data_IF_605523092426
#
_entry.id   IF_605523092426
#
_cell.length_a   1.000
_cell.length_b   1.000
_cell.length_c   1.000
_cell.angle_alpha   90.00
_cell.angle_beta   90.00
_cell.angle_gamma   90.00
#
_symmetry.space_group_name_H-M   'P 1'
#
loop_
_entity.id
_entity.type
_entity.pdbx_description
1 polymer ?
#
# COMPACT_ATOMS: atom_id res chain seq x y z
N UNK A 1 -33.73 -14.59 -0.10
CA UNK A 1 -34.48 -14.41 0.27
C UNK A 1 -34.91 -14.69 1.62
N UNK A 2 -34.82 -13.68 2.98
CA UNK A 2 -35.24 -14.42 4.08
C UNK A 2 -35.69 -13.48 5.06
N UNK A 3 -36.68 -13.27 5.61
CA UNK A 3 -37.35 -11.67 6.38
C UNK A 3 -37.45 -12.22 7.37
N UNK A 4 -36.91 -11.76 8.10
CA UNK A 4 -37.91 -12.05 9.65
C UNK A 4 -37.98 -10.52 10.53
N UNK A 5 -38.88 -10.52 11.28
CA UNK A 5 -39.33 -9.26 11.49
C UNK A 5 -39.47 -9.35 13.45
N UNK A 6 -38.88 -7.83 13.79
CA UNK A 6 -39.53 -7.53 15.27
C UNK A 6 -38.18 -7.31 15.79
N UNK A 7 -37.95 -6.03 16.59
CA UNK A 7 -39.50 -4.99 17.02
C UNK A 7 -39.11 -5.11 19.04
N UNK A 8 -39.07 -3.89 19.27
CA UNK A 8 -38.73 -3.75 20.70
C UNK A 8 -37.97 -2.54 21.52
N UNK A 9 -38.41 -1.90 21.75
CA UNK A 9 -38.16 -0.42 22.20
C UNK A 9 -37.58 -0.71 23.65
N UNK A 10 -36.47 0.30 24.18
CA UNK A 10 -36.34 0.28 25.36
C UNK A 10 -35.67 1.91 25.39
N UNK A 11 -36.48 2.68 26.07
CA UNK A 11 -35.93 4.11 26.77
C UNK A 11 -35.94 4.18 27.96
N UNK A 12 -35.71 5.03 28.26
CA UNK A 12 -35.12 5.94 29.91
C UNK A 12 -33.84 5.64 29.90
N UNK A 13 -33.01 6.61 30.58
CA UNK A 13 -32.99 7.53 31.56
C UNK A 13 -32.46 9.15 31.31
N UNK A 14 -33.19 9.88 31.48
CA UNK A 14 -32.49 11.42 31.56
C UNK A 14 -32.17 11.46 33.12
N UNK A 15 -30.90 11.94 33.61
CA UNK A 15 -30.46 12.84 34.74
C UNK A 15 -30.17 13.91 34.41
N UNK A 16 -30.30 15.10 35.37
CA UNK A 16 -29.91 16.41 35.53
C UNK A 16 -29.16 16.61 36.81
N UNK A 17 -28.40 16.96 36.97
CA UNK A 17 -28.11 17.37 38.06
C UNK A 17 -26.35 17.38 38.71
N UNK A 18 -25.63 17.99 38.91
CA UNK A 18 -25.31 19.01 39.38
C UNK A 18 -23.91 19.61 39.52
N UNK A 19 -24.34 21.51 39.08
CA UNK A 19 -23.13 22.66 38.98
C UNK A 19 -22.37 22.62 40.67
N UNK A 20 -21.34 22.35 40.44
CA UNK A 20 -20.85 22.84 41.32
C UNK A 20 -19.04 23.60 40.98
N UNK A 21 -20.11 25.02 41.40
CA UNK A 21 -19.08 26.30 41.50
C UNK A 21 -17.46 26.27 42.26
N UNK A 22 -16.41 26.05 41.87
CA UNK A 22 -15.53 26.35 42.61
C UNK A 22 -14.25 27.30 41.77
N UNK A 23 -14.29 28.81 42.29
CA UNK A 23 -13.22 29.40 42.03
C UNK A 23 -13.21 29.79 40.70
N UNK A 24 -13.34 31.20 40.15
CA UNK A 24 -12.69 31.98 39.62
C UNK A 24 -11.40 32.43 39.54
N UNK A 25 -10.24 31.96 39.25
CA UNK A 25 -9.01 32.64 39.15
C UNK A 25 -9.01 33.73 37.56
N UNK A 26 -9.05 34.70 37.83
CA UNK A 26 -8.38 35.55 37.23
C UNK A 26 -7.33 35.40 36.20
N UNK A 27 -7.73 34.82 34.73
CA UNK A 27 -6.61 34.28 33.58
C UNK A 27 -6.03 35.61 32.85
N UNK A 28 -6.99 36.88 33.20
CA UNK A 28 -6.07 38.12 32.78
C UNK A 28 -5.00 38.35 32.95
N UNK A 29 -4.37 38.01 34.23
CA UNK A 29 -3.24 38.96 34.59
C UNK A 29 -1.94 37.99 34.67
N UNK A 30 -2.06 36.52 33.35
CA UNK A 30 -0.68 36.00 33.22
C UNK A 30 -0.06 36.54 32.12
N UNK A 31 1.17 37.92 32.61
CA UNK A 31 1.99 38.21 31.64
C UNK A 31 2.40 37.14 30.34
N UNK A 32 2.29 37.55 29.45
CA UNK A 32 2.23 36.86 27.94
C UNK A 32 4.47 36.82 28.04
N UNK A 33 4.98 35.73 28.11
CA UNK A 33 6.32 35.34 27.82
C UNK A 33 6.33 34.61 26.94
N UNK A 34 7.01 35.37 26.11
CA UNK A 34 7.16 35.57 24.48
C UNK A 34 7.69 34.26 23.91
N UNK A 35 6.89 32.97 24.17
CA UNK A 35 7.51 31.99 23.65
C UNK A 35 7.34 32.63 22.14
N UNK A 36 8.31 32.53 21.31
CA UNK A 36 8.58 32.79 20.33
C UNK A 36 7.93 31.59 18.78
N UNK A 37 6.61 32.80 17.94
CA UNK A 37 6.42 32.20 17.11
C UNK A 37 6.95 30.67 16.17
N UNK A 38 6.41 29.62 17.21
CA UNK A 38 6.68 28.09 17.06
C UNK A 38 5.69 28.10 15.17
N UNK A 39 6.46 28.28 14.08
CA UNK A 39 6.45 28.17 12.56
C UNK A 39 5.81 27.03 12.23
N UNK A 40 4.16 26.59 12.73
CA UNK A 40 3.86 25.39 11.94
C UNK A 40 3.78 24.80 10.80
N UNK A 41 5.06 24.02 10.69
CA UNK A 41 5.46 23.27 9.37
C UNK A 41 3.85 23.18 8.92
N UNK A 42 3.58 23.63 7.93
CA UNK A 42 2.28 22.93 6.77
C UNK A 42 3.03 21.30 6.68
N UNK A 43 2.53 20.69 7.47
CA UNK A 43 3.02 19.31 6.77
C UNK A 43 2.49 19.12 5.48
N UNK A 44 3.12 19.18 4.42
CA UNK A 44 2.99 18.68 3.43
C UNK A 44 2.41 17.46 3.16
N UNK A 45 1.22 16.79 2.57
CA UNK A 45 1.16 15.55 2.97
C UNK A 45 1.66 14.61 2.45
N UNK A 46 2.50 13.75 3.59
CA UNK A 46 3.29 12.56 3.27
C UNK A 46 2.82 11.55 2.41
N UNK A 47 3.21 12.14 0.96
CA UNK A 47 2.59 10.94 -0.11
C UNK A 47 3.01 9.49 -0.10
N UNK A 48 2.08 8.96 0.48
CA UNK A 48 2.49 7.01 0.30
C UNK A 48 2.86 6.58 -0.27
N UNK A 49 4.02 5.73 -0.66
CA UNK A 49 4.70 5.02 -1.66
C UNK A 49 3.53 3.66 -1.66
N UNK A 50 3.30 2.94 -2.52
CA UNK A 50 2.62 1.86 -2.05
C UNK A 50 3.60 1.03 -3.40
N UNK A 51 3.76 -0.30 -2.66
CA UNK A 51 4.28 -1.55 -3.55
C UNK A 51 4.00 -2.77 -3.54
N UNK A 52 3.87 -3.72 -4.30
CA UNK A 52 3.69 -4.92 -3.92
C UNK A 52 4.84 -5.98 -4.27
N UNK A 53 5.11 -7.19 -3.33
CA UNK A 53 6.39 -7.46 -3.13
C UNK A 53 6.06 -9.19 -3.26
N UNK A 54 6.31 -9.99 -4.48
CA UNK A 54 6.44 -11.00 -4.69
C UNK A 54 7.80 -12.25 -4.06
N UNK A 55 7.38 -13.29 -3.77
CA UNK A 55 9.19 -13.91 -3.95
C UNK A 55 8.62 -15.45 -4.31
N UNK A 56 9.58 -15.86 -5.03
CA UNK A 56 9.19 -17.46 -5.64
C UNK A 56 10.07 -18.33 -4.89
N UNK A 57 9.64 -19.56 -5.04
CA UNK A 57 10.72 -20.82 -4.04
C UNK A 57 11.75 -21.69 -5.32
N UNK A 58 12.81 -21.79 -4.99
CA UNK A 58 13.60 -22.26 -5.99
C UNK A 58 12.27 -23.55 -6.99
N UNK A 59 12.21 -24.40 -6.10
CA UNK A 59 10.91 -25.62 -6.66
C UNK A 59 9.68 -25.11 -7.38
N UNK A 60 9.40 -23.84 -7.48
CA UNK A 60 8.28 -23.49 -8.17
C UNK A 60 8.46 -23.70 -9.67
N UNK A 61 7.54 -24.25 -10.53
CA UNK A 61 7.57 -24.19 -11.71
C UNK A 61 7.63 -23.10 -12.52
N UNK A 62 8.05 -23.03 -13.87
CA UNK A 62 7.90 -21.63 -14.53
C UNK A 62 6.86 -21.11 -14.88
N UNK A 63 5.89 -22.56 -15.08
CA UNK A 63 4.45 -22.05 -15.65
C UNK A 63 3.63 -20.92 -14.16
N UNK A 64 3.90 -22.05 -13.24
CA UNK A 64 3.28 -21.59 -11.70
C UNK A 64 3.83 -19.91 -11.69
N UNK A 65 5.36 -19.57 -12.49
CA UNK A 65 5.98 -18.57 -11.90
C UNK A 65 5.10 -17.43 -12.87
N UNK A 66 4.78 -17.38 -14.39
CA UNK A 66 3.66 -16.89 -15.24
C UNK A 66 2.90 -17.02 -14.83
N UNK A 67 2.07 -17.87 -14.23
CA UNK A 67 0.39 -18.00 -13.68
C UNK A 67 0.47 -16.35 -12.51
N UNK A 68 1.71 -16.38 -12.09
CA UNK A 68 1.56 -15.39 -11.31
C UNK A 68 1.53 -13.88 -11.41
N UNK A 69 2.13 -13.64 -12.48
CA UNK A 69 2.12 -12.63 -13.39
C UNK A 69 0.76 -11.97 -13.98
N UNK A 70 0.41 -13.49 -14.36
CA UNK A 70 -1.28 -13.00 -15.54
C UNK A 70 -2.21 -13.15 -13.89
N UNK A 71 -1.92 -13.43 -13.10
CA UNK A 71 -2.51 -13.00 -11.54
C UNK A 71 -2.69 -11.76 -11.39
N UNK A 72 -1.52 -11.07 -11.35
CA UNK A 72 -1.35 -9.40 -11.39
C UNK A 72 -1.87 -8.52 -12.83
N UNK A 73 -2.28 -8.92 -13.74
CA UNK A 73 -2.61 -8.34 -14.99
C UNK A 73 -4.17 -8.71 -15.11
N UNK A 74 -5.08 -9.51 -14.16
CA UNK A 74 -6.23 -9.63 -14.17
C UNK A 74 -6.77 -8.85 -12.73
N UNK A 75 -5.81 -8.59 -12.16
CA UNK A 75 -6.04 -8.05 -10.84
C UNK A 75 -6.38 -6.22 -11.25
N UNK A 76 -4.95 -6.16 -11.99
CA UNK A 76 -5.26 -4.69 -12.58
C UNK A 76 -6.83 -4.58 -13.47
N UNK A 77 -6.69 -5.25 -14.12
CA UNK A 77 -7.63 -5.61 -15.82
C UNK A 77 -9.22 -5.21 -14.69
N UNK A 78 -9.19 -5.88 -13.96
CA UNK A 78 -10.71 -6.28 -12.58
C UNK A 78 -10.90 -4.65 -11.87
N UNK A 79 -10.05 -3.69 -12.18
CA UNK A 79 -10.51 -2.42 -11.83
C UNK A 79 -10.24 -2.52 -10.32
N UNK A 80 -10.51 -3.42 -9.17
CA UNK A 80 -10.31 -3.50 -8.27
C UNK A 80 -9.40 -2.67 -7.24
N UNK A 81 -8.37 -2.52 -7.23
CA UNK A 81 -7.80 -1.37 -7.15
C UNK A 81 -7.65 0.04 -7.34
N UNK A 82 -8.17 0.21 -8.34
CA UNK A 82 -8.31 1.89 -8.87
C UNK A 82 -9.53 2.09 -8.24
N UNK A 83 -11.13 1.33 -8.19
CA UNK A 83 -11.87 1.55 -7.66
C UNK A 83 -12.06 1.69 -6.29
N UNK A 84 -11.24 1.15 -5.21
CA UNK A 84 -10.72 1.26 -3.92
C UNK A 84 -9.75 2.03 -3.51
N UNK A 85 -9.28 2.99 -4.08
CA UNK A 85 -7.77 3.33 -3.92
C UNK A 85 -7.68 4.48 -4.82
N UNK A 86 -7.47 5.46 -4.31
CA UNK A 86 -7.02 7.01 -5.24
C UNK A 86 -5.70 7.13 -5.78
N UNK A 87 -4.78 5.85 -5.17
CA UNK A 87 -3.62 5.92 -5.44
C UNK A 87 -3.63 4.91 -6.79
N UNK A 88 -2.50 5.49 -7.38
CA UNK A 88 -2.14 4.56 -8.59
C UNK A 88 -1.64 3.25 -8.12
N UNK A 89 -2.12 2.03 -9.62
CA UNK A 89 -1.57 0.83 -9.40
C UNK A 89 -0.05 0.61 -8.49
N UNK A 90 0.16 0.08 -7.26
CA UNK A 90 1.53 -0.40 -7.15
C UNK A 90 2.70 -0.78 -8.01
N UNK A 91 3.54 -0.30 -7.61
CA UNK A 91 4.28 -1.56 -8.57
C UNK A 91 4.87 -2.97 -7.70
N UNK A 92 5.06 -3.67 -9.17
CA UNK A 92 5.12 -5.04 -8.78
C UNK A 92 6.98 -5.57 -8.61
N UNK A 93 7.35 -5.62 -7.31
CA UNK A 93 8.80 -6.12 -7.02
C UNK A 93 8.59 -8.02 -7.09
N UNK A 94 9.53 -8.93 -8.03
CA UNK A 94 9.87 -9.78 -8.06
C UNK A 94 10.95 -10.55 -7.78
N UNK A 95 11.12 -11.37 -6.19
CA UNK A 95 12.65 -11.59 -5.66
C UNK A 95 12.67 -13.35 -6.06
N UNK A 96 13.48 -13.09 -7.48
CA UNK A 96 13.99 -14.62 -8.23
C UNK A 96 14.56 -15.45 -7.73
N UNK A 97 14.37 -16.53 -7.41
CA UNK A 97 15.14 -17.42 -6.14
C UNK A 97 16.38 -18.09 -7.28
N UNK A 98 16.37 -17.60 -8.54
CA UNK A 98 17.35 -18.44 -9.40
C UNK A 98 17.67 -17.25 -10.51
N UNK A 99 18.96 -16.71 -11.30
CA UNK A 99 19.42 -16.44 -11.97
C UNK A 99 18.38 -16.62 -13.45
N UNK A 100 18.55 -18.17 -13.09
CA UNK A 100 17.61 -18.56 -14.76
C UNK A 100 16.27 -18.02 -14.49
N UNK A 101 15.22 -18.23 -13.49
CA UNK A 101 13.97 -17.52 -13.36
C UNK A 101 13.73 -15.81 -13.71
N UNK A 102 14.91 -15.37 -13.10
CA UNK A 102 15.12 -13.42 -13.08
C UNK A 102 15.01 -13.79 -14.90
N UNK A 103 16.15 -14.15 -15.38
CA UNK A 103 16.37 -14.07 -17.00
C UNK A 103 14.94 -14.54 -17.85
N UNK A 104 14.53 -15.53 -17.47
CA UNK A 104 12.87 -15.96 -17.86
C UNK A 104 12.19 -15.15 -18.32
N UNK A 105 11.97 -14.67 -16.61
CA UNK A 105 10.63 -13.57 -16.33
C UNK A 105 11.25 -11.65 -17.42
N UNK A 106 12.34 -11.32 -17.41
CA UNK A 106 12.87 -10.44 -18.08
C UNK A 106 12.41 -10.19 -19.56
N UNK A 107 12.35 -11.76 -19.96
CA UNK A 107 11.68 -11.57 -21.83
C UNK A 107 10.33 -12.04 -21.45
N UNK A 108 9.75 -12.75 -20.36
CA UNK A 108 8.11 -12.88 -20.61
C UNK A 108 7.01 -12.19 -20.09
N UNK A 109 7.92 -11.31 -19.28
CA UNK A 109 6.84 -10.11 -18.84
C UNK A 109 6.38 -9.04 -19.66
N UNK A 110 7.03 -8.48 -20.37
CA UNK A 110 7.55 -8.02 -21.60
C UNK A 110 6.35 -8.29 -22.36
N UNK A 111 6.42 -9.44 -22.89
CA UNK A 111 5.11 -10.29 -23.84
C UNK A 111 3.78 -10.33 -23.40
N UNK A 112 3.91 -10.87 -21.98
CA UNK A 112 2.62 -11.02 -21.45
C UNK A 112 1.80 -9.80 -21.20
N UNK A 113 2.28 -8.41 -20.37
CA UNK A 113 2.26 -7.30 -20.52
C UNK A 113 1.45 -6.50 -21.84
N UNK A 114 2.10 -6.99 -22.95
CA UNK A 114 1.80 -6.89 -24.46
C UNK A 114 0.36 -7.59 -24.82
N UNK A 115 0.31 -9.12 -24.22
CA UNK A 115 -0.87 -9.45 -24.86
C UNK A 115 -1.80 -9.27 -24.32
N UNK A 116 -1.82 -8.94 -22.86
CA UNK A 116 -2.92 -8.55 -21.96
C UNK A 116 -3.62 -6.95 -21.76
N UNK A 117 -2.93 -6.31 -22.53
CA UNK A 117 -3.05 -4.61 -22.92
C UNK A 117 -2.68 -4.34 -21.71
N UNK A 118 -1.77 -4.32 -20.45
CA UNK A 118 -1.80 -3.84 -19.26
C UNK A 118 -0.16 -2.97 -19.07
N UNK A 119 -0.49 -1.40 -18.23
CA UNK A 119 0.36 -1.20 -17.76
C UNK A 119 0.62 -1.25 -16.13
N UNK A 120 1.85 -2.08 -16.18
CA UNK A 120 2.17 -2.61 -14.81
C UNK A 120 3.66 -2.76 -15.02
N UNK A 121 4.32 -1.73 -14.11
CA UNK A 121 5.55 -1.92 -13.62
C UNK A 121 6.11 -2.68 -12.97
N UNK A 122 6.98 -3.87 -13.54
CA UNK A 122 7.63 -4.91 -12.85
C UNK A 122 9.20 -4.35 -12.67
N UNK A 123 9.94 -5.02 -11.23
CA UNK A 123 11.03 -4.83 -11.19
C UNK A 123 11.26 -6.00 -10.67
N UNK A 124 12.63 -6.83 -10.91
CA UNK A 124 13.18 -8.15 -10.46
C UNK A 124 14.69 -7.95 -9.30
N UNK A 125 14.78 -9.14 -8.66
CA UNK A 125 16.04 -9.09 -7.99
C UNK A 125 16.01 -10.67 -8.00
N UNK A 126 17.25 -10.64 -7.84
CA UNK A 126 17.77 -11.81 -7.39
C UNK A 126 17.80 -12.06 -5.95
N UNK A 127 17.85 -13.18 -5.46
CA UNK A 127 17.76 -13.27 -3.91
C UNK A 127 18.84 -13.72 -3.20
N UNK A 128 19.58 -14.03 -3.99
CA UNK A 128 21.28 -13.88 -3.46
C UNK A 128 21.98 -12.99 -3.13
N UNK A 129 21.39 -11.90 -4.48
CA UNK A 129 22.35 -10.50 -4.38
C UNK A 129 21.90 -9.98 -2.79
N UNK A 130 20.13 -10.16 -3.10
CA UNK A 130 19.87 -9.09 -1.83
C UNK A 130 20.17 -9.80 -0.31
N UNK A 131 20.46 -11.25 -0.37
CA UNK A 131 21.25 -11.64 0.94
C UNK A 131 22.77 -11.63 1.15
N UNK A 132 23.25 -11.45 0.27
CA UNK A 132 24.87 -10.92 0.49
C UNK A 132 24.79 -9.59 0.66
N UNK A 133 24.09 -8.32 0.13
CA UNK A 133 24.23 -7.05 -0.08
C UNK A 133 23.64 -6.09 0.46
N UNK A 134 22.24 -7.09 0.74
CA UNK A 134 21.32 -6.17 1.29
C UNK A 134 20.22 -5.26 0.47
N UNK A 135 19.47 -4.88 0.31
CA UNK A 135 18.54 -3.64 -0.69
C UNK A 135 19.44 -2.53 -0.41
N UNK A 136 20.26 -2.26 -1.64
CA UNK A 136 20.70 -1.30 -2.39
C UNK A 136 19.75 -0.22 -3.57
N UNK A 137 20.23 0.65 -4.51
CA UNK A 137 19.63 1.62 -5.28
C UNK A 137 19.55 0.32 -6.56
N UNK A 138 20.45 -0.23 -6.76
CA UNK A 138 20.84 -1.10 -7.45
C UNK A 138 20.58 -2.45 -7.85
N UNK A 139 19.81 -3.19 -6.58
CA UNK A 139 19.05 -4.00 -6.31
C UNK A 139 17.68 -4.85 -7.17
N UNK A 140 17.37 -4.09 -7.81
CA UNK A 140 16.35 -3.92 -8.59
C UNK A 140 16.38 -3.66 -10.52
N UNK A 141 15.79 -4.35 -11.08
CA UNK A 141 16.06 -4.71 -12.76
C UNK A 141 15.05 -4.10 -13.33
N UNK A 142 14.25 -2.79 -13.60
CA UNK A 142 12.87 -2.51 -14.60
C UNK A 142 12.73 -3.14 -15.50
N UNK A 143 11.34 -3.80 -15.74
CA UNK A 143 11.48 -4.49 -17.19
C UNK A 143 10.60 -3.17 -18.05
N UNK A 144 11.80 -3.56 -18.87
CA UNK A 144 11.45 -3.08 -20.31
C UNK A 144 10.67 -3.25 -21.36
N UNK A 145 9.34 -2.50 -21.35
CA UNK A 145 8.64 -3.28 -23.10
C UNK A 145 9.22 -3.05 -23.88
N UNK A 146 9.42 -4.23 -24.93
CA UNK A 146 9.99 -3.94 -26.28
C UNK A 146 8.85 -3.47 -27.30
N UNK A 147 8.63 -1.94 -27.19
CA UNK A 147 8.53 -1.25 -28.10
C UNK A 147 8.61 -1.80 -30.03
#
# INVERSE_FOLDING_TARGET
MRVVFGGGAEEVVDDQGDEQRGRGGDWDQVPNLGLGGNKVRKGGEKQIKRYFLDTFYVTMPMFAVRRRIHQYCRYYNGNFWQDHNKAPFPKVFLVCPTLRVQKSLLHSIPKILDEEDVDISFFLSFKDDIQKRGIQADSWEAVSIIS
#
